data_IF_380551593007
#
_entry.id   IF_380551593007
#
_cell.length_a   1.000
_cell.length_b   1.000
_cell.length_c   1.000
_cell.angle_alpha   90.00
_cell.angle_beta   90.00
_cell.angle_gamma   90.00
#
_symmetry.space_group_name_H-M   'P 1'
#
loop_
_entity.id
_entity.type
_entity.pdbx_description
1 polymer ?
#
# COMPACT_ATOMS: atom_id res chain seq x y z
N UNK A 1 32.72 7.76 1.88
CA UNK A 1 31.93 7.18 1.28
C UNK A 1 30.64 7.34 1.94
N UNK A 2 30.09 7.47 0.02
CA UNK A 2 28.27 7.85 -0.10
C UNK A 2 27.78 7.15 1.15
N UNK A 3 26.79 8.50 1.42
CA UNK A 3 25.96 8.49 2.51
C UNK A 3 23.99 8.50 1.39
N UNK A 4 23.54 7.58 1.95
CA UNK A 4 22.24 7.40 1.48
C UNK A 4 20.99 7.42 2.26
N UNK A 5 20.33 8.33 2.40
CA UNK A 5 19.09 8.80 2.64
C UNK A 5 17.99 7.16 1.68
N UNK A 6 17.64 6.36 2.93
CA UNK A 6 16.47 5.81 2.73
C UNK A 6 14.75 6.75 2.97
N UNK A 7 14.43 7.21 1.95
CA UNK A 7 13.31 7.95 2.44
C UNK A 7 11.69 6.50 2.26
N UNK A 8 11.51 6.22 2.90
CA UNK A 8 10.54 5.19 3.04
C UNK A 8 8.88 6.44 3.12
N UNK A 9 8.23 6.36 2.02
CA UNK A 9 7.09 6.88 1.55
C UNK A 9 6.00 6.29 1.99
N UNK A 10 5.01 6.75 2.28
CA UNK A 10 3.71 6.05 2.66
C UNK A 10 1.91 7.13 2.59
N UNK A 11 1.19 6.84 2.28
CA UNK A 11 -0.15 7.45 2.07
C UNK A 11 -0.03 8.67 3.40
N UNK A 12 -0.28 7.98 4.55
CA UNK A 12 -0.69 8.75 6.09
C UNK A 12 -1.25 8.04 6.28
N UNK A 13 -2.21 8.89 7.46
CA UNK A 13 -3.56 8.36 8.29
C UNK A 13 -3.80 8.93 9.44
N UNK A 14 -4.54 9.60 9.99
CA UNK A 14 -4.50 10.41 11.42
C UNK A 14 -4.47 9.02 12.09
N UNK A 15 -3.92 9.89 13.31
CA UNK A 15 -3.23 8.92 14.34
C UNK A 15 -4.17 8.63 15.47
N UNK A 16 -5.85 10.11 15.57
CA UNK A 16 -6.49 10.18 16.68
C UNK A 16 -7.97 10.38 16.10
N UNK A 17 -8.97 10.58 16.57
CA UNK A 17 -10.12 10.83 15.96
C UNK A 17 -10.36 12.57 15.44
N UNK A 18 -9.55 13.03 16.24
CA UNK A 18 -9.34 14.35 16.31
C UNK A 18 -8.51 14.79 15.40
N UNK A 19 -8.00 13.88 14.49
CA UNK A 19 -7.25 14.26 13.49
C UNK A 19 -8.20 13.93 12.30
N UNK A 20 -8.99 13.28 12.02
CA UNK A 20 -9.71 12.67 11.21
C UNK A 20 -10.03 14.18 10.31
N UNK A 21 -10.86 15.13 10.60
CA UNK A 21 -11.14 16.22 10.10
C UNK A 21 -9.77 16.96 9.29
N UNK A 22 -9.28 17.21 10.22
CA UNK A 22 -7.80 17.66 9.52
C UNK A 22 -7.48 16.88 8.12
N UNK A 23 -7.29 15.65 8.53
CA UNK A 23 -7.12 14.41 7.55
C UNK A 23 -7.16 14.40 6.14
N UNK A 24 -8.90 14.58 6.21
CA UNK A 24 -9.45 14.55 5.08
C UNK A 24 -9.57 15.89 4.00
N UNK A 25 -9.58 16.99 5.09
CA UNK A 25 -9.82 18.26 4.38
C UNK A 25 -8.46 18.22 3.55
N UNK A 26 -7.78 18.09 4.18
CA UNK A 26 -5.66 17.93 3.54
C UNK A 26 -5.97 17.01 2.29
N UNK A 27 -6.54 15.89 2.41
CA UNK A 27 -6.48 14.93 1.36
C UNK A 27 -7.34 15.72 -0.25
N UNK A 28 -8.39 16.47 0.30
CA UNK A 28 -9.34 17.03 -0.59
C UNK A 28 -9.08 18.48 -1.27
N UNK A 29 -7.66 18.89 -1.36
CA UNK A 29 -6.77 20.22 -1.22
C UNK A 29 -7.47 21.17 -0.41
N UNK A 30 -7.97 21.22 1.31
CA UNK A 30 -8.49 21.85 2.32
C UNK A 30 -9.98 22.07 1.83
N UNK A 31 -10.67 21.36 1.28
CA UNK A 31 -11.94 21.24 1.60
C UNK A 31 -12.76 20.19 2.26
N UNK A 32 -13.15 20.77 3.41
CA UNK A 32 -13.45 20.20 4.76
C UNK A 32 -14.56 19.30 4.05
N UNK A 33 -14.43 17.90 4.58
CA UNK A 33 -15.65 17.04 4.40
C UNK A 33 -17.44 17.61 5.09
N UNK A 34 -18.44 17.15 4.26
CA UNK A 34 -19.82 17.53 4.81
C UNK A 34 -19.53 16.95 6.24
N UNK A 35 -20.64 17.80 6.91
CA UNK A 35 -20.90 16.68 8.53
C UNK A 35 -21.22 15.69 8.52
N UNK A 36 -22.22 14.95 7.37
CA UNK A 36 -22.83 13.52 7.41
C UNK A 36 -21.84 12.71 6.91
N UNK A 37 -21.02 13.08 5.96
CA UNK A 37 -19.61 12.40 5.56
C UNK A 37 -18.51 12.07 6.48
N UNK A 38 -18.03 13.57 7.16
CA UNK A 38 -17.30 13.48 8.21
C UNK A 38 -17.98 12.89 9.56
N UNK A 39 -19.00 12.57 9.88
CA UNK A 39 -19.69 11.69 10.66
C UNK A 39 -19.57 10.15 10.40
N UNK A 40 -19.51 9.72 9.26
CA UNK A 40 -19.88 8.28 8.83
C UNK A 40 -17.94 8.12 8.58
N UNK A 41 -17.54 8.51 8.31
CA UNK A 41 -15.78 8.21 8.61
C UNK A 41 -15.53 8.17 9.81
N UNK A 42 -16.10 9.47 10.54
CA UNK A 42 -15.51 9.27 11.88
C UNK A 42 -16.31 7.75 12.61
N UNK A 43 -16.91 7.14 12.46
CA UNK A 43 -17.47 5.86 12.96
C UNK A 43 -16.86 4.94 12.26
N UNK A 44 -16.29 4.79 10.85
CA UNK A 44 -15.65 3.80 10.86
C UNK A 44 -14.35 3.84 11.29
N UNK A 45 -13.50 5.00 11.84
CA UNK A 45 -12.18 4.91 12.76
C UNK A 45 -12.84 4.36 14.14
N UNK A 46 -13.84 4.77 14.60
CA UNK A 46 -14.75 4.19 16.12
C UNK A 46 -14.50 2.73 15.99
N UNK A 47 -14.76 2.39 14.72
CA UNK A 47 -15.22 0.83 14.70
C UNK A 47 -13.58 -0.03 14.30
N UNK A 48 -12.80 0.49 14.24
CA UNK A 48 -11.65 -0.04 14.06
C UNK A 48 -10.56 -0.11 15.49
N UNK A 49 -11.18 0.83 16.63
CA UNK A 49 -10.64 1.04 17.56
C UNK A 49 -10.09 2.43 17.78
N UNK A 50 -10.32 3.54 17.25
CA UNK A 50 -10.60 5.21 17.21
C UNK A 50 -9.57 5.59 16.39
N UNK A 51 -8.46 4.98 15.45
CA UNK A 51 -7.38 5.06 15.15
C UNK A 51 -6.91 4.51 14.04
N UNK A 52 -6.46 4.87 12.78
CA UNK A 52 -5.40 3.60 11.87
C UNK A 52 -4.02 3.20 12.59
N UNK A 53 -3.69 2.17 12.37
CA UNK A 53 -2.35 1.33 12.95
C UNK A 53 -1.33 1.73 12.12
N UNK A 54 -1.51 2.72 10.55
CA UNK A 54 -0.99 2.90 9.51
C UNK A 54 0.73 3.17 9.96
N UNK A 55 0.38 4.06 10.76
CA UNK A 55 1.90 5.17 10.81
C UNK A 55 2.44 4.78 12.48
N UNK A 56 2.18 3.65 13.29
CA UNK A 56 2.72 3.23 14.28
C UNK A 56 3.30 1.77 13.22
N UNK A 57 2.82 1.17 11.96
CA UNK A 57 3.19 0.05 11.37
C UNK A 57 4.39 0.45 10.65
N UNK A 58 4.17 1.61 9.81
CA UNK A 58 5.44 2.18 9.01
C UNK A 58 6.59 2.48 10.15
N UNK A 59 6.24 3.20 11.20
CA UNK A 59 7.46 3.55 11.80
C UNK A 59 8.20 1.80 11.91
N UNK A 60 6.94 0.89 12.78
CA UNK A 60 8.35 -0.10 12.73
C UNK A 60 9.18 -0.57 11.77
N UNK A 61 8.28 -0.28 10.41
CA UNK A 61 9.14 -1.08 8.89
C UNK A 61 10.16 -0.34 9.21
N UNK A 62 10.30 0.89 9.17
CA UNK A 62 11.53 1.79 8.82
C UNK A 62 12.19 1.12 9.79
N UNK A 63 12.49 1.40 11.32
CA UNK A 63 12.95 0.94 12.39
C UNK A 63 13.70 -0.30 12.48
N UNK A 64 13.03 -1.67 11.57
CA UNK A 64 13.45 -2.82 11.25
C UNK A 64 14.60 -2.81 10.07
N UNK A 65 13.72 -1.51 9.51
CA UNK A 65 14.86 -1.78 7.78
C UNK A 65 16.10 -0.87 7.77
N UNK A 66 16.32 0.07 9.08
CA UNK A 66 17.67 0.47 9.54
C UNK A 66 18.18 -0.82 10.14
N UNK A 67 18.04 -1.40 10.84
CA UNK A 67 18.36 -2.64 11.65
C UNK A 67 18.74 -3.63 10.70
N UNK A 68 18.17 -4.02 9.75
CA UNK A 68 18.74 -4.97 8.46
C UNK A 68 19.71 -4.54 7.40
N UNK A 69 19.47 -3.37 7.14
CA UNK A 69 20.79 -2.32 6.50
C UNK A 69 21.99 -2.23 7.54
N UNK A 70 21.77 -2.15 8.72
CA UNK A 70 22.97 -1.73 9.40
C UNK A 70 23.83 -3.17 9.81
N UNK A 71 22.85 -4.46 9.48
CA UNK A 71 23.50 -5.84 10.20
C UNK A 71 24.13 -5.74 8.52
N UNK A 72 24.05 -5.42 7.05
CA UNK A 72 24.47 -6.11 6.01
C UNK A 72 26.04 -5.30 5.79
N UNK A 73 27.03 -4.98 7.02
CA UNK A 73 28.23 -4.76 6.76
C UNK A 73 28.17 -3.19 6.56
N UNK A 74 27.77 -2.44 6.19
CA UNK A 74 28.24 -0.82 6.21
C UNK A 74 27.04 0.35 6.68
N UNK A 75 26.53 -0.04 7.84
CA UNK A 75 26.01 0.79 8.85
C UNK A 75 26.02 2.11 8.70
N UNK A 76 26.85 2.85 8.39
CA UNK A 76 27.10 4.31 7.95
C UNK A 76 26.68 4.89 6.27
N UNK A 77 26.18 3.84 5.39
CA UNK A 77 25.41 3.86 4.29
C UNK A 77 24.29 4.35 4.15
N UNK A 78 23.58 3.86 5.06
CA UNK A 78 21.77 4.11 4.90
C UNK A 78 21.91 4.08 6.04
N UNK A 79 20.89 5.35 5.37
CA UNK A 79 19.63 5.95 6.85
C UNK A 79 18.40 6.31 6.59
N UNK A 80 17.52 6.04 7.22
CA UNK A 80 16.47 5.42 7.02
C UNK A 80 15.48 6.44 7.80
N UNK A 81 14.50 7.36 6.48
CA UNK A 81 13.20 8.34 7.21
C UNK A 81 12.14 7.77 6.89
N UNK A 82 10.76 8.24 7.21
CA UNK A 82 9.84 7.95 7.02
C UNK A 82 9.24 9.30 6.44
N UNK A 83 8.49 9.58 5.47
CA UNK A 83 7.57 10.38 4.87
C UNK A 83 6.13 10.25 4.68
N UNK A 84 5.15 11.11 5.00
CA UNK A 84 3.69 10.45 4.72
C UNK A 84 3.08 11.59 4.23
N UNK A 85 2.32 11.68 2.98
CA UNK A 85 2.04 12.34 2.09
C UNK A 85 0.99 12.95 2.31
N UNK A 86 -0.07 12.55 3.79
CA UNK A 86 -1.18 13.33 3.90
C UNK A 86 -1.13 13.68 5.34
N UNK A 87 -0.49 13.21 6.08
CA UNK A 87 -0.43 13.49 7.55
C UNK A 87 1.13 14.09 7.60
N UNK A 88 1.76 13.91 9.08
CA UNK A 88 3.09 13.65 9.68
C UNK A 88 3.85 12.46 10.07
N UNK A 89 5.00 12.41 10.12
CA UNK A 89 5.81 13.28 9.19
C UNK A 89 5.47 13.24 8.00
N UNK A 90 5.35 14.51 7.40
CA UNK A 90 5.62 15.26 5.68
C UNK A 90 6.32 14.74 4.85
N UNK A 91 6.33 14.21 3.45
CA UNK A 91 7.55 14.16 3.06
C UNK A 91 8.13 14.98 2.50
N UNK A 92 7.51 16.14 2.66
CA UNK A 92 8.15 17.82 2.37
C UNK A 92 9.64 18.19 3.43
N UNK A 93 8.83 17.82 4.92
CA UNK A 93 9.83 18.02 6.19
C UNK A 93 10.77 17.36 5.96
N UNK A 94 10.26 15.72 6.01
CA UNK A 94 11.36 14.76 5.94
C UNK A 94 12.62 15.37 4.49
N UNK A 95 12.36 15.58 3.50
CA UNK A 95 13.03 16.21 2.70
C UNK A 95 13.96 17.03 2.75
N UNK A 96 13.66 18.05 3.54
CA UNK A 96 14.21 19.23 4.56
C UNK A 96 15.25 18.82 5.66
N UNK A 97 14.68 17.92 6.06
CA UNK A 97 15.68 17.35 7.04
C UNK A 97 16.89 16.57 6.50
N UNK A 98 16.73 15.84 5.42
CA UNK A 98 17.63 14.85 4.73
C UNK A 98 18.65 15.62 4.06
N UNK A 99 18.45 16.65 3.44
CA UNK A 99 19.41 18.04 3.22
C UNK A 99 20.26 18.60 4.52
N UNK A 100 19.83 18.78 5.67
CA UNK A 100 20.20 19.54 6.68
C UNK A 100 20.96 18.36 7.09
N UNK A 101 20.63 16.80 7.07
CA UNK A 101 21.60 16.20 7.64
C UNK A 101 22.65 15.85 6.22
N UNK A 102 23.28 16.20 5.30
CA UNK A 102 24.22 16.39 4.34
C UNK A 102 24.45 14.84 3.74
N UNK A 103 23.05 14.63 3.75
CA UNK A 103 23.50 12.84 2.79
C UNK A 103 23.49 13.38 1.19
N UNK A 104 23.72 12.40 0.32
CA UNK A 104 24.54 12.51 -0.34
C UNK A 104 23.77 12.16 -1.85
N UNK A 105 22.59 11.65 -1.25
CA UNK A 105 21.21 10.70 -2.10
C UNK A 105 20.22 10.16 -1.67
N UNK A 106 19.77 10.49 -2.33
CA UNK A 106 18.02 10.05 -1.57
C UNK A 106 17.69 8.77 -2.92
N UNK A 107 16.84 7.40 -1.84
CA UNK A 107 16.36 6.57 -2.55
C UNK A 107 15.32 6.54 -2.19
N UNK A 108 14.59 7.43 -2.88
CA UNK A 108 12.61 7.91 -2.62
C UNK A 108 12.01 6.34 -2.85
N UNK A 109 11.73 5.43 -1.48
CA UNK A 109 10.92 4.01 -1.81
C UNK A 109 9.69 4.29 -1.07
N UNK A 110 8.61 4.84 -2.27
CA UNK A 110 7.35 4.07 -1.97
C UNK A 110 6.94 2.42 -0.97
N UNK A 111 5.88 2.81 0.05
CA UNK A 111 5.22 0.93 0.33
C UNK A 111 3.95 0.92 -0.12
N UNK A 112 4.01 1.64 -1.50
CA UNK A 112 2.75 0.93 -2.73
C UNK A 112 3.88 0.44 -3.53
N UNK A 113 3.96 -0.77 -3.34
CA UNK A 113 4.12 -1.96 -4.43
C UNK A 113 3.99 -1.70 -6.00
N UNK A 114 3.03 -1.09 -6.20
CA UNK A 114 2.44 -0.90 -7.93
C UNK A 114 2.16 0.64 -7.80
N UNK A 115 2.81 1.25 -9.21
CA UNK A 115 2.69 2.41 -9.34
C UNK A 115 1.38 2.94 -9.79
N UNK A 116 1.04 4.26 -9.18
CA UNK A 116 0.03 4.84 -10.14
C UNK A 116 0.46 6.89 -10.07
N UNK A 117 -0.08 7.12 -11.10
CA UNK A 117 0.45 8.58 -10.96
C UNK A 117 -0.42 9.30 -9.47
N UNK A 118 -1.53 9.07 -8.90
CA UNK A 118 -1.94 9.45 -7.81
C UNK A 118 -1.66 8.72 -6.79
N UNK A 119 -0.48 7.74 -6.39
CA UNK A 119 0.12 7.26 -5.39
C UNK A 119 1.19 7.55 -5.63
N UNK A 120 2.18 6.59 -5.86
CA UNK A 120 3.65 6.38 -6.06
C UNK A 120 4.40 8.00 -6.43
N UNK A 121 3.50 8.27 -8.09
CA UNK A 121 3.71 9.54 -9.05
C UNK A 121 4.26 11.16 -8.24
N UNK A 122 2.56 10.75 -7.10
CA UNK A 122 2.27 11.89 -6.53
C UNK A 122 3.59 12.19 -5.19
N UNK A 123 3.56 10.67 -4.66
CA UNK A 123 5.03 10.50 -3.77
C UNK A 123 6.06 11.29 -4.26
N UNK A 124 6.80 11.07 -5.43
CA UNK A 124 8.17 11.67 -5.64
C UNK A 124 7.40 13.03 -6.19
N UNK A 125 6.44 13.42 -6.59
CA UNK A 125 5.80 14.68 -7.11
C UNK A 125 6.48 15.63 -5.73
N UNK A 126 6.18 14.88 -4.68
CA UNK A 126 6.13 15.81 -3.03
C UNK A 126 7.46 15.78 -2.63
N UNK A 127 8.26 14.77 -3.40
CA UNK A 127 9.82 14.71 -2.98
C UNK A 127 10.72 16.13 -4.11
N UNK A 128 10.28 15.92 -5.55
CA UNK A 128 10.71 16.81 -6.11
C UNK A 128 10.74 18.55 -5.73
N UNK A 129 9.23 18.54 -5.58
CA UNK A 129 8.79 19.86 -5.11
C UNK A 129 9.29 20.13 -4.07
N UNK A 130 9.77 19.51 -2.70
CA UNK A 130 10.54 19.59 -1.03
C UNK A 130 12.24 20.06 -1.66
N UNK A 131 12.55 19.33 -2.72
CA UNK A 131 14.21 19.28 -2.94
C UNK A 131 14.33 20.72 -4.07
N UNK A 132 13.26 21.13 -4.63
CA UNK A 132 13.39 22.54 -5.45
C UNK A 132 13.89 21.65 -6.49
N UNK A 133 13.99 22.74 -8.04
CA UNK A 133 13.96 22.25 -9.08
C UNK A 133 15.42 22.04 -9.41
N UNK A 134 16.52 22.72 -8.26
CA UNK A 134 17.65 23.37 -8.19
C UNK A 134 18.12 22.74 -7.02
N UNK A 135 18.25 22.09 -6.23
CA UNK A 135 19.21 21.74 -5.48
C UNK A 135 20.44 20.59 -6.11
N UNK A 136 21.21 20.76 -6.80
CA UNK A 136 22.16 19.39 -7.57
C UNK A 136 23.23 18.69 -6.83
N UNK A 137 23.11 19.00 -5.45
CA UNK A 137 24.09 18.17 -4.28
C UNK A 137 23.35 17.31 -4.02
N UNK A 138 22.29 16.79 -4.41
CA UNK A 138 21.66 15.16 -3.36
C UNK A 138 21.24 14.70 -5.07
N UNK A 139 21.77 13.88 -5.26
CA UNK A 139 20.88 12.80 -6.69
C UNK A 139 19.70 11.93 -6.14
N UNK A 140 18.54 11.85 -7.04
CA UNK A 140 17.94 11.17 -6.82
C UNK A 140 17.72 10.13 -7.18
N UNK A 141 17.13 8.97 -6.46
CA UNK A 141 16.81 7.33 -7.27
C UNK A 141 15.77 6.96 -6.66
N UNK A 142 14.42 7.30 -7.73
CA UNK A 142 13.24 7.17 -7.44
C UNK A 142 12.83 5.46 -7.84
N UNK A 143 12.28 4.58 -6.46
CA UNK A 143 11.92 3.40 -7.14
C UNK A 143 10.30 3.46 -7.09
N UNK A 144 9.60 2.94 -8.43
CA UNK A 144 8.43 3.39 -8.92
C UNK A 144 7.49 2.13 -9.16
N UNK A 145 8.26 1.19 -9.11
CA UNK A 145 7.22 -0.41 -8.58
C UNK A 145 8.49 -1.14 -8.04
N UNK A 146 7.74 -2.01 -7.21
CA UNK A 146 8.80 -3.67 -6.91
C UNK A 146 7.02 -4.45 -6.91
N UNK A 147 6.02 -4.48 -6.71
CA UNK A 147 4.91 -5.72 -6.51
C UNK A 147 4.88 -6.70 -7.66
N UNK A 148 6.03 -6.74 -8.31
CA UNK A 148 6.31 -8.16 -9.32
C UNK A 148 7.71 -9.14 -8.47
N UNK A 149 8.16 -8.14 -7.40
CA UNK A 149 9.27 -8.43 -6.81
C UNK A 149 9.48 -9.87 -6.47
N UNK A 150 10.12 -10.89 -6.85
CA UNK A 150 10.23 -12.28 -6.45
C UNK A 150 9.81 -12.68 -5.00
N UNK A 151 10.56 -11.90 -3.93
CA UNK A 151 10.76 -12.05 -2.56
C UNK A 151 8.95 -11.47 -2.13
N UNK A 152 8.49 -10.26 -2.50
CA UNK A 152 7.23 -9.87 -2.51
C UNK A 152 6.19 -10.81 -3.08
N UNK A 153 6.31 -11.39 -4.28
CA UNK A 153 5.32 -12.43 -4.41
C UNK A 153 5.47 -13.54 -3.21
N UNK A 154 6.64 -14.07 -3.33
CA UNK A 154 6.55 -15.54 -2.24
C UNK A 154 5.66 -15.40 -0.71
N UNK A 155 6.28 -13.35 -0.29
CA UNK A 155 5.90 -13.40 1.00
C UNK A 155 4.53 -13.58 1.34
N UNK A 156 3.66 -13.22 -0.03
CA UNK A 156 2.19 -12.76 -0.28
C UNK A 156 1.70 -14.33 -0.60
N UNK A 157 2.14 -14.80 -1.39
CA UNK A 157 1.73 -16.55 -1.47
C UNK A 157 1.69 -16.77 -0.31
N UNK A 158 2.83 -17.10 0.65
CA UNK A 158 2.47 -17.63 1.78
C UNK A 158 1.34 -17.15 2.94
N UNK A 159 1.16 -15.54 2.56
CA UNK A 159 -0.23 -15.45 3.61
C UNK A 159 -1.69 -15.75 3.10
N UNK A 160 -1.29 -16.33 1.64
CA UNK A 160 -2.61 -17.14 1.15
C UNK A 160 -2.84 -18.10 1.70
N UNK A 161 -1.29 -18.97 1.51
CA UNK A 161 -1.18 -20.00 2.37
C UNK A 161 -1.75 -19.96 3.50
N UNK A 162 -1.42 -19.77 4.39
CA UNK A 162 -1.59 -19.93 5.79
C UNK A 162 -3.17 -19.18 6.02
N UNK A 163 -3.52 -18.53 5.21
CA UNK A 163 -4.79 -18.34 5.71
C UNK A 163 -5.90 -19.16 5.35
N UNK A 164 -5.25 -20.08 3.66
CA UNK A 164 -6.59 -20.68 3.16
C UNK A 164 -6.70 -21.91 4.57
N UNK A 165 -5.45 -21.87 4.68
CA UNK A 165 -5.27 -22.89 6.12
C UNK A 165 -5.96 -24.50 5.74
N UNK A 166 -5.85 -25.29 4.43
CA UNK A 166 -6.28 -26.16 4.72
C UNK A 166 -7.49 -26.35 4.13
N UNK A 167 -8.45 -25.32 3.80
CA UNK A 167 -9.86 -24.81 2.62
C UNK A 167 -9.66 -25.69 1.23
N UNK A 168 -10.24 -26.55 1.51
CA UNK A 168 -10.36 -27.67 -0.52
C UNK A 168 -10.79 -26.22 -1.27
N UNK A 169 -9.94 -26.67 -2.29
CA UNK A 169 -9.93 -25.98 -3.68
C UNK A 169 -10.94 -25.45 -4.51
N UNK A 170 -12.09 -26.78 -4.23
CA UNK A 170 -12.83 -27.15 -5.39
C UNK A 170 -13.99 -26.04 -4.87
N UNK A 171 -14.34 -25.35 -3.53
CA UNK A 171 -15.51 -24.50 -3.28
C UNK A 171 -14.54 -23.31 -3.02
N UNK A 172 -13.80 -22.93 -3.04
CA UNK A 172 -13.31 -21.56 -2.69
C UNK A 172 -12.57 -20.91 -3.42
N UNK A 173 -12.90 -19.48 -3.31
CA UNK A 173 -12.52 -18.54 -4.16
C UNK A 173 -11.47 -17.77 -3.82
N UNK A 174 -10.44 -17.27 -4.11
CA UNK A 174 -9.47 -16.44 -3.86
C UNK A 174 -9.69 -15.16 -4.55
N UNK A 175 -10.06 -13.87 -3.65
CA UNK A 175 -10.27 -12.48 -4.33
C UNK A 175 -9.11 -11.59 -3.91
N UNK A 176 -8.20 -11.21 -4.78
CA UNK A 176 -7.21 -10.42 -4.50
C UNK A 176 -7.71 -8.88 -4.90
N UNK A 177 -7.28 -8.24 -3.48
CA UNK A 177 -8.34 -6.47 -3.94
C UNK A 177 -7.17 -5.61 -3.89
N UNK A 178 -7.26 -4.49 -4.29
CA UNK A 178 -6.84 -3.32 -3.88
C UNK A 178 -7.68 -1.86 -4.04
N UNK A 179 -7.32 -0.92 -3.37
CA UNK A 179 -7.75 0.57 -3.73
C UNK A 179 -8.34 0.53 -5.30
N UNK A 180 -9.52 0.82 -5.09
CA UNK A 180 -9.84 1.17 -6.59
C UNK A 180 -9.29 2.47 -7.29
N UNK A 181 -9.41 3.37 -8.32
CA UNK A 181 -9.23 4.53 -9.15
C UNK A 181 -10.04 5.05 -9.57
N UNK A 182 -10.27 6.44 -10.11
CA UNK A 182 -10.86 6.97 -11.15
C UNK A 182 -10.25 6.18 -12.44
N UNK A 183 -11.30 5.46 -13.09
CA UNK A 183 -10.88 4.72 -14.66
C UNK A 183 -10.63 5.43 -15.66
N UNK A 184 -10.59 6.87 -15.29
CA UNK A 184 -9.65 8.16 -16.23
C UNK A 184 -8.35 7.57 -16.21
N UNK A 185 -7.91 7.14 -14.95
CA UNK A 185 -6.21 7.52 -15.06
C UNK A 185 -6.14 5.66 -15.96
N UNK A 186 -6.67 5.47 -16.07
CA UNK A 186 -6.42 3.63 -17.04
C UNK A 186 -6.55 4.24 -18.51
N UNK A 187 -7.53 5.12 -18.63
CA UNK A 187 -7.52 5.59 -20.28
C UNK A 187 -6.35 6.60 -20.10
N UNK A 188 -5.87 7.04 -19.68
CA UNK A 188 -4.73 8.12 -19.04
C UNK A 188 -3.34 7.70 -19.61
N UNK A 189 -3.73 5.77 -19.40
CA UNK A 189 -2.68 5.00 -19.19
C UNK A 189 -2.00 5.18 -18.32
N UNK A 190 -2.33 5.25 -16.56
CA UNK A 190 -1.73 4.54 -15.61
C UNK A 190 -1.43 3.24 -15.63
N UNK A 191 -0.39 2.34 -15.51
CA UNK A 191 -0.45 0.86 -15.40
C UNK A 191 -0.62 0.40 -13.98
N UNK A 192 -1.34 1.29 -13.13
CA UNK A 192 -2.00 0.68 -11.84
C UNK A 192 -2.42 -1.14 -12.04
N UNK A 193 -3.41 -1.02 -12.47
CA UNK A 193 -4.06 -2.00 -12.67
C UNK A 193 -3.68 -3.48 -13.55
N UNK A 194 -2.72 -2.67 -14.39
CA UNK A 194 -1.70 -4.04 -14.87
C UNK A 194 -0.79 -4.70 -13.89
N UNK A 195 -0.17 -3.74 -13.31
CA UNK A 195 0.89 -3.82 -11.88
C UNK A 195 0.05 -4.99 -11.12
N UNK A 196 -1.24 -4.56 -11.01
CA UNK A 196 -1.78 -5.25 -9.75
C UNK A 196 -2.07 -6.31 -9.94
N UNK A 197 -2.81 -7.05 -11.43
CA UNK A 197 -2.98 -7.84 -12.12
C UNK A 197 -2.04 -9.13 -12.12
N UNK A 198 -0.92 -8.59 -12.45
CA UNK A 198 0.64 -9.15 -12.77
C UNK A 198 1.21 -10.12 -11.41
N UNK A 199 0.92 -8.91 -10.29
CA UNK A 199 1.08 -9.19 -8.92
C UNK A 199 0.19 -10.25 -8.51
N UNK A 200 -1.57 -10.18 -8.82
CA UNK A 200 -2.35 -11.45 -8.71
C UNK A 200 -1.52 -13.00 -9.36
N UNK A 201 -1.59 -12.56 -10.56
CA UNK A 201 -1.40 -13.63 -11.40
C UNK A 201 -0.24 -14.65 -10.84
N UNK A 202 1.05 -13.26 -10.61
CA UNK A 202 2.31 -14.35 -10.21
C UNK A 202 2.08 -15.00 -8.63
N UNK A 203 1.28 -14.51 -7.57
CA UNK A 203 1.03 -15.14 -6.31
C UNK A 203 0.14 -16.31 -6.57
N UNK A 204 -0.83 -16.00 -7.54
CA UNK A 204 -1.88 -17.21 -7.79
C UNK A 204 -0.91 -18.39 -8.46
N UNK A 205 -0.31 -18.03 -9.19
CA UNK A 205 0.88 -18.83 -9.97
C UNK A 205 1.68 -19.71 -9.31
N UNK A 206 2.10 -19.00 -8.10
CA UNK A 206 3.11 -19.26 -7.18
C UNK A 206 2.36 -20.57 -6.14
N UNK A 207 1.09 -20.16 -5.32
CA UNK A 207 0.40 -21.04 -4.82
C UNK A 207 -0.05 -22.27 -5.31
N UNK A 208 -0.54 -22.14 -6.64
CA UNK A 208 -1.36 -22.81 -7.37
C UNK A 208 -2.78 -22.85 -7.76
N UNK A 209 -3.09 -21.23 -7.41
CA UNK A 209 -4.35 -21.45 -6.91
C UNK A 209 -5.68 -21.96 -8.42
N UNK A 210 -6.42 -22.45 -8.35
CA UNK A 210 -7.32 -22.80 -9.33
C UNK A 210 -8.63 -22.27 -9.98
N UNK A 211 -9.08 -21.32 -8.72
CA UNK A 211 -10.41 -20.24 -8.56
C UNK A 211 -9.96 -19.06 -8.37
N UNK A 212 -9.30 -18.00 -8.84
CA UNK A 212 -9.16 -16.95 -8.28
C UNK A 212 -10.15 -15.10 -9.00
N UNK A 213 -9.98 -14.18 -9.11
CA UNK A 213 -10.93 -13.25 -9.32
C UNK A 213 -9.71 -11.89 -8.96
N UNK A 214 -10.11 -10.91 -9.46
CA UNK A 214 -9.50 -9.89 -8.94
C UNK A 214 -10.71 -8.60 -8.84
N UNK A 215 -11.10 -7.92 -7.75
CA UNK A 215 -11.39 -7.15 -7.80
C UNK A 215 -10.91 -5.89 -6.61
N UNK A 216 -11.55 -4.48 -7.24
CA UNK A 216 -11.21 -3.34 -6.58
C UNK A 216 -12.51 -3.46 -4.83
N UNK A 217 -11.64 -2.16 -4.20
CA UNK A 217 -12.43 -1.63 -3.20
C UNK A 217 -12.17 -0.18 -2.97
N UNK A 218 -12.86 0.47 -1.63
CA UNK A 218 -12.91 1.13 -1.41
C UNK A 218 -12.61 3.28 -2.44
N UNK A 219 -13.90 2.55 -3.20
CA UNK A 219 -14.09 3.17 -4.64
C UNK A 219 -15.12 4.42 -3.88
N UNK A 220 -14.49 5.76 -4.18
CA UNK A 220 -15.03 6.77 -3.47
C UNK A 220 -16.29 7.62 -4.58
N UNK A 221 -17.75 8.22 -4.07
CA UNK A 221 -18.94 8.28 -4.52
C UNK A 221 -18.65 10.07 -5.11
N UNK A 222 -17.28 10.31 -6.15
CA UNK A 222 -17.56 11.42 -6.95
C UNK A 222 -18.22 11.69 -8.14
N UNK A 223 -19.24 10.21 -8.36
CA UNK A 223 -19.58 10.72 -9.56
C UNK A 223 -19.08 10.26 -10.66
N UNK A 224 -18.00 9.99 -10.96
CA UNK A 224 -17.38 9.72 -12.05
C UNK A 224 -16.95 8.22 -11.46
N UNK A 225 -17.00 7.23 -13.00
CA UNK A 225 -16.67 5.75 -12.56
C UNK A 225 -15.51 5.58 -12.44
N UNK A 226 -15.13 4.70 -11.21
CA UNK A 226 -13.93 4.07 -11.05
C UNK A 226 -13.52 3.07 -11.31
N UNK A 227 -12.60 2.24 -10.96
CA UNK A 227 -11.79 0.83 -11.45
C UNK A 227 -12.92 -0.29 -10.77
N UNK A 228 -13.48 -1.29 -11.53
CA UNK A 228 -14.50 -2.39 -10.98
C UNK A 228 -13.98 -3.41 -11.59
N UNK A 229 -14.32 -4.61 -11.48
CA UNK A 229 -15.86 -5.07 -10.50
C UNK A 229 -15.33 -4.38 -8.94
N UNK A 230 -16.54 -4.17 -7.51
CA UNK A 230 -16.15 -3.86 -6.79
C UNK A 230 -16.60 -5.61 -6.13
N UNK A 231 -15.79 -5.56 -4.79
CA UNK A 231 -15.21 -6.69 -4.45
C UNK A 231 -16.35 -7.55 -3.58
N UNK A 232 -17.72 -6.54 -3.09
CA UNK A 232 -18.65 -6.45 -2.18
C UNK A 232 -19.33 -7.02 -3.74
N UNK A 233 -19.68 -6.17 -5.06
CA UNK A 233 -20.62 -7.14 -6.04
C UNK A 233 -19.48 -8.33 -6.32
N UNK A 234 -18.54 -8.70 -6.88
CA UNK A 234 -18.17 -10.17 -6.65
C UNK A 234 -18.43 -10.98 -5.72
N UNK A 235 -18.12 -10.62 -4.39
CA UNK A 235 -19.05 -11.42 -3.36
C UNK A 235 -20.22 -12.09 -3.42
N UNK A 236 -21.31 -11.24 -4.20
CA UNK A 236 -22.45 -11.54 -3.92
C UNK A 236 -22.84 -12.41 -5.03
N UNK A 237 -22.20 -11.96 -6.71
CA UNK A 237 -22.04 -13.09 -7.49
C UNK A 237 -21.46 -14.26 -7.38
N UNK A 238 -20.61 -14.50 -6.51
CA UNK A 238 -20.28 -15.85 -5.97
C UNK A 238 -21.21 -16.61 -5.24
N UNK A 239 -21.73 -15.63 -4.58
CA UNK A 239 -22.69 -16.43 -3.49
C UNK A 239 -24.21 -17.00 -4.20
N UNK A 240 -24.63 -15.93 -5.39
CA UNK A 240 -25.88 -16.46 -5.88
C UNK A 240 -25.26 -17.66 -6.76
N UNK A 241 -24.16 -17.89 -7.50
CA UNK A 241 -23.90 -19.01 -8.71
C UNK A 241 -24.23 -20.34 -7.49
N UNK A 242 -23.36 -20.13 -6.00
CA UNK A 242 -23.98 -21.27 -5.59
C UNK A 242 -22.64 -22.47 -5.72
N UNK A 243 -21.51 -21.74 -6.50
CA UNK A 243 -20.41 -22.65 -6.54
C UNK A 243 -19.32 -22.72 -5.68
N UNK A 244 -19.04 -21.61 -4.82
CA UNK A 244 -18.45 -21.69 -3.77
C UNK A 244 -19.10 -21.45 -2.66
N UNK A 245 -18.44 -21.96 -1.52
CA UNK A 245 -19.19 -21.17 -0.02
C UNK A 245 -18.16 -20.93 1.22
N UNK A 246 -17.01 -20.31 0.59
CA UNK A 246 -15.86 -19.87 1.08
C UNK A 246 -14.96 -19.00 0.70
N UNK A 247 -14.73 -17.81 0.99
CA UNK A 247 -14.61 -17.10 0.52
C UNK A 247 -12.65 -15.97 0.95
N UNK A 248 -11.71 -16.36 0.39
CA UNK A 248 -10.73 -15.25 0.90
C UNK A 248 -10.23 -14.20 0.13
N UNK A 249 -9.98 -13.36 1.00
CA UNK A 249 -9.89 -12.04 0.35
C UNK A 249 -8.31 -11.58 0.96
N UNK A 250 -7.40 -11.52 -0.15
CA UNK A 250 -6.09 -11.02 0.08
C UNK A 250 -5.82 -9.41 -0.33
N UNK A 251 -5.81 -8.71 0.26
CA UNK A 251 -5.60 -7.38 -0.15
C UNK A 251 -4.31 -7.02 -0.77
N UNK A 252 -3.66 -7.04 -1.81
CA UNK A 252 -2.70 -7.48 -2.38
C UNK A 252 -2.17 -6.14 -3.06
N UNK A 253 -3.09 -5.19 -2.75
CA UNK A 253 -2.33 -3.75 -3.31
C UNK A 253 -1.80 -3.05 -2.16
N UNK A 254 -2.15 -3.67 -0.59
CA UNK A 254 -1.66 -2.90 0.41
C UNK A 254 -0.70 -3.99 0.96
N UNK A 255 0.44 -3.33 2.16
CA UNK A 255 1.41 -3.94 2.61
C UNK A 255 1.06 -3.47 4.72
N UNK A 256 0.04 -3.23 4.76
CA UNK A 256 -0.53 -2.62 5.96
C UNK A 256 -1.45 -2.38 5.99
N UNK A 257 -1.97 -3.36 7.73
CA UNK A 257 -3.40 -2.78 8.04
C UNK A 257 -3.39 -1.29 8.20
N UNK A 258 -5.21 -0.48 7.79
CA UNK A 258 -5.51 1.06 7.90
C UNK A 258 -6.71 0.91 8.05
N UNK A 259 -7.23 1.53 7.43
CA UNK A 259 -9.34 1.96 7.74
C UNK A 259 -9.75 0.98 6.62
N UNK A 260 -9.20 0.80 5.43
CA UNK A 260 -10.15 0.38 4.05
C UNK A 260 -9.68 -1.31 4.41
N UNK A 261 -8.35 -2.00 5.14
CA UNK A 261 -8.59 -2.92 5.42
C UNK A 261 -9.10 -4.07 6.67
N UNK A 262 -8.94 -2.58 7.79
CA UNK A 262 -9.74 -2.77 8.51
C UNK A 262 -11.14 -2.98 9.03
N UNK A 263 -12.09 -1.84 8.16
CA UNK A 263 -13.21 -1.65 8.16
C UNK A 263 -14.18 -2.24 6.84
N UNK A 264 -13.48 -2.24 5.49
CA UNK A 264 -14.24 -2.49 4.43
C UNK A 264 -14.36 -3.89 4.70
N UNK A 265 -13.10 -3.96 4.79
CA UNK A 265 -12.54 -6.26 4.84
C UNK A 265 -12.90 -6.94 5.99
N UNK A 266 -12.71 -6.29 7.43
CA UNK A 266 -12.87 -6.80 8.56
C UNK A 266 -14.28 -6.60 8.90
N UNK A 267 -15.00 -5.89 8.76
CA UNK A 267 -16.09 -5.55 9.03
C UNK A 267 -17.23 -5.22 7.91
N UNK A 268 -16.81 -4.72 6.84
CA UNK A 268 -18.11 -4.48 5.87
C UNK A 268 -18.31 -5.51 5.35
N UNK A 269 -17.34 -5.98 4.83
CA UNK A 269 -16.96 -7.33 3.53
C UNK A 269 -17.51 -9.21 4.25
N UNK A 270 -16.81 -8.91 5.46
CA UNK A 270 -17.03 -10.06 6.47
C UNK A 270 -18.72 -9.99 6.49
N UNK A 271 -19.30 -9.15 7.35
CA UNK A 271 -20.55 -9.10 7.36
C UNK A 271 -21.60 -9.38 6.35
N UNK A 272 -21.33 -9.15 5.31
CA UNK A 272 -22.07 -9.23 3.89
C UNK A 272 -21.70 -10.84 3.58
N UNK A 273 -20.33 -11.15 3.37
CA UNK A 273 -20.40 -12.83 3.53
C UNK A 273 -21.00 -13.90 4.40
N UNK A 274 -21.36 -13.22 5.87
CA UNK A 274 -22.17 -14.23 6.47
C UNK A 274 -23.19 -14.18 6.42
N UNK A 275 -24.26 -12.95 5.80
CA UNK A 275 -25.01 -12.58 5.85
C UNK A 275 -25.62 -13.66 4.24
N UNK A 276 -24.84 -13.69 3.79
CA UNK A 276 -24.92 -14.47 2.49
C UNK A 276 -24.69 -16.27 2.44
N UNK A 277 -24.49 -16.38 3.92
CA UNK A 277 -23.80 -17.74 3.88
C UNK A 277 -22.73 -18.39 3.70
N UNK A 278 -21.33 -17.21 3.44
CA UNK A 278 -19.71 -18.02 3.10
C UNK A 278 -19.14 -17.88 4.14
N UNK A 279 -18.35 -18.88 4.25
CA UNK A 279 -17.15 -18.57 4.68
C UNK A 279 -15.74 -17.93 4.44
N UNK A 280 -16.02 -16.70 5.65
CA UNK A 280 -14.80 -15.51 5.01
C UNK A 280 -13.44 -15.60 5.70
N UNK A 281 -12.26 -15.55 5.20
CA UNK A 281 -11.02 -14.76 5.39
C UNK A 281 -10.66 -14.43 5.54
N UNK A 282 -9.73 -13.56 5.21
CA UNK A 282 -8.79 -12.51 4.43
C UNK A 282 -7.06 -12.83 5.46
N UNK A 283 -5.94 -12.36 3.97
CA UNK A 283 -4.96 -12.82 4.48
C UNK A 283 -4.60 -11.67 5.50
N UNK A 284 -3.31 -12.16 6.45
CA UNK A 284 -3.12 -11.01 7.52
C UNK A 284 -2.20 -10.11 6.34
N UNK A 285 -2.24 -8.96 6.81
CA UNK A 285 -1.21 -7.42 5.99
C UNK A 285 0.37 -8.10 6.61
N UNK A 286 0.68 -7.86 5.72
CA UNK A 286 2.48 -7.65 5.83
C UNK A 286 2.97 -6.61 7.38
N UNK A 287 2.42 -5.69 7.52
CA UNK A 287 2.71 -5.12 8.50
C UNK A 287 4.41 -4.87 8.54
N UNK A 288 4.84 -5.09 9.95
CA UNK A 288 6.11 -4.87 10.38
C UNK A 288 6.83 -6.61 10.34
N UNK A 289 6.39 -8.08 9.35
CA UNK A 289 7.40 -9.11 9.24
C UNK A 289 8.38 -8.82 8.65
N UNK A 290 9.14 -9.27 9.40
CA UNK A 290 11.06 -9.23 9.11
C UNK A 290 10.80 -10.00 7.68
N UNK A 291 10.38 -10.58 6.92
CA UNK A 291 10.29 -11.03 5.55
C UNK A 291 10.03 -9.91 4.71
N UNK A 292 8.96 -9.27 5.01
CA UNK A 292 8.53 -8.13 4.27
C UNK A 292 9.80 -7.25 4.45
N UNK A 293 10.43 -6.26 5.81
CA UNK A 293 11.27 -5.99 5.37
C UNK A 293 12.71 -6.51 4.38
N UNK A 294 12.67 -7.46 4.56
CA UNK A 294 14.04 -8.15 3.97
C UNK A 294 13.82 -8.18 2.22
N UNK A 295 12.22 -8.09 1.60
CA UNK A 295 12.30 -7.38 0.02
C UNK A 295 12.27 -6.40 0.48
N UNK A 296 12.15 -5.19 0.55
CA UNK A 296 12.59 -3.41 1.18
C UNK A 296 14.17 -3.13 1.25
N UNK A 297 14.90 -3.88 1.67
CA UNK A 297 16.48 -4.37 1.87
C UNK A 297 16.80 -4.95 0.87
N UNK A 298 16.16 -5.23 -0.05
CA UNK A 298 16.70 -5.99 -1.71
C UNK A 298 16.66 -5.16 -2.37
N UNK A 299 15.12 -3.98 -2.30
CA UNK A 299 15.32 -3.11 -3.23
C UNK A 299 15.98 -2.12 -2.99
N UNK A 300 16.05 -1.91 -2.09
CA UNK A 300 17.23 -1.11 -1.81
C UNK A 300 18.62 -0.81 -2.42
N UNK A 301 19.00 -2.23 -2.00
CA UNK A 301 20.80 -2.63 -2.35
C UNK A 301 20.74 -2.68 -3.87
N UNK A 302 19.74 -3.14 -4.56
CA UNK A 302 19.32 -3.57 -6.51
C UNK A 302 19.72 -1.83 -6.65
N UNK A 303 18.58 -1.16 -6.14
CA UNK A 303 18.91 0.20 -6.65
C UNK A 303 20.03 0.94 -6.23
N UNK A 304 20.13 0.91 -5.13
CA UNK A 304 21.68 1.34 -4.62
C UNK A 304 22.64 0.98 -5.45
N UNK A 305 22.95 -0.04 -6.21
CA UNK A 305 24.13 -0.51 -7.39
C UNK A 305 23.77 -0.28 -8.70
N UNK A 306 22.27 0.13 -9.40
CA UNK A 306 21.79 0.68 -10.54
C UNK A 306 22.52 1.69 -10.77
N UNK A 307 23.05 1.63 -12.28
CA UNK A 307 23.75 3.08 -12.56
C UNK A 307 22.41 4.18 -12.71
N UNK A 308 23.15 5.31 -12.32
CA UNK A 308 22.06 6.63 -12.76
C UNK A 308 21.54 6.45 -13.71
N UNK A 309 20.02 6.20 -14.23
CA UNK A 309 19.87 6.75 -15.02
C UNK A 309 20.15 8.11 -16.19
N UNK A 310 21.11 8.33 -17.45
CA UNK A 310 21.75 8.92 -18.02
C UNK A 310 20.45 9.56 -18.36
N UNK A 311 20.11 11.19 -17.64
CA UNK A 311 19.56 11.90 -18.35
C UNK A 311 19.55 12.34 -19.97
N UNK A 312 19.33 11.57 -20.12
CA UNK A 312 19.31 11.95 -22.10
C UNK A 312 17.70 12.70 -22.49
#
# INVERSE_FOLDING_TARGET
MQRSAILLMAYGSPSSLAEVEPYFTHIRGGRRPSPDHLHEITERYHRIGGRSPLLDITRRVARSLQADLDRSGNPDRFTVYLGMKHSAPFIADVVLQIVADGLDEIIALPLAPHYSRMSVGAYHKAVAEAMGVSNPLIRLRPVYHWGAHPRFVQLVASRVEDALGGWPDERTQVIFTAHSLPERLRREGDPYEAELMESADLVAGAVGLRRWSFAFQSASPTGEPWLGPDHQDVIRELAASGEVDRVLVCPVGFVADHLEVLYDLDVETRALAEELGLEFRRTRSLNDDSRFVQVLSEVVREMAVMPLAGVG
#
